data_IF_688418089163
#
_entry.id   IF_688418089163
#
_cell.length_a   1.000
_cell.length_b   1.000
_cell.length_c   1.000
_cell.angle_alpha   90.00
_cell.angle_beta   90.00
_cell.angle_gamma   90.00
#
_symmetry.space_group_name_H-M   'P 1'
#
loop_
_entity.id
_entity.type
_entity.pdbx_description
1 polymer ?
#
# COMPACT_ATOMS: atom_id res chain seq x y z
N UNK A 1 -16.02 65.22 55.68
CA UNK A 1 -16.43 64.25 55.59
C UNK A 1 -16.42 64.50 53.83
N UNK A 2 -17.32 65.05 53.83
CA UNK A 2 -17.59 64.84 51.96
C UNK A 2 -16.65 64.76 51.08
N UNK A 3 -15.69 65.28 51.00
CA UNK A 3 -14.67 65.44 50.15
C UNK A 3 -13.34 63.79 50.42
N UNK A 4 -13.89 63.26 51.06
CA UNK A 4 -13.22 61.99 51.52
C UNK A 4 -13.79 60.66 50.54
N UNK A 5 -15.08 61.40 51.26
CA UNK A 5 -15.69 60.00 50.50
C UNK A 5 -16.45 59.99 48.96
N UNK A 6 -15.86 60.96 48.29
CA UNK A 6 -15.94 61.23 47.12
C UNK A 6 -14.75 60.57 46.38
N UNK A 7 -13.46 60.81 47.09
CA UNK A 7 -11.97 59.94 46.51
C UNK A 7 -12.28 58.71 46.49
N UNK A 8 -12.58 57.95 47.98
CA UNK A 8 -12.62 56.40 48.14
C UNK A 8 -14.00 56.03 47.09
N UNK A 9 -14.87 56.50 46.93
CA UNK A 9 -15.76 55.90 46.01
C UNK A 9 -15.29 56.01 44.49
N UNK A 10 -14.63 57.21 44.09
CA UNK A 10 -13.98 56.78 42.78
C UNK A 10 -12.95 55.98 42.79
N UNK A 11 -11.97 55.74 43.91
CA UNK A 11 -10.68 54.73 44.15
C UNK A 11 -11.70 53.44 44.03
N UNK A 12 -12.89 53.08 44.35
CA UNK A 12 -13.36 51.67 44.58
C UNK A 12 -13.37 51.26 42.80
N UNK A 13 -14.57 52.05 42.46
CA UNK A 13 -15.34 52.27 40.93
C UNK A 13 -13.89 51.72 39.66
N UNK A 14 -12.47 52.60 40.15
CA UNK A 14 -11.65 52.67 39.51
C UNK A 14 -10.63 50.88 39.54
N UNK A 15 -11.11 50.41 41.01
CA UNK A 15 -10.35 49.22 41.28
C UNK A 15 -11.56 48.14 41.13
N UNK A 16 -12.99 47.93 40.62
CA UNK A 16 -13.72 47.49 40.29
C UNK A 16 -13.70 47.53 38.15
N UNK A 17 -13.48 48.42 37.72
CA UNK A 17 -13.38 48.81 36.26
C UNK A 17 -12.13 47.90 35.92
N UNK A 18 -10.72 47.88 36.59
CA UNK A 18 -10.18 47.01 36.05
C UNK A 18 -9.93 45.39 36.44
N UNK A 19 -10.89 44.68 37.57
CA UNK A 19 -10.87 43.76 37.92
C UNK A 19 -11.74 42.95 36.78
N UNK A 20 -12.00 43.23 36.17
CA UNK A 20 -13.30 42.57 34.85
C UNK A 20 -12.42 42.72 33.49
N UNK A 21 -11.48 43.70 33.62
CA UNK A 21 -10.47 43.47 32.14
C UNK A 21 -9.40 42.57 32.02
N UNK A 22 -9.40 41.08 32.86
CA UNK A 22 -8.83 40.42 32.79
C UNK A 22 -9.06 39.26 31.90
N UNK A 23 -9.32 39.33 30.32
CA UNK A 23 -9.23 39.14 29.20
C UNK A 23 -8.01 38.49 28.80
N UNK A 24 -8.02 37.22 29.68
CA UNK A 24 -7.11 35.95 29.32
C UNK A 24 -6.70 35.92 27.61
N UNK A 25 -6.50 36.70 26.76
CA UNK A 25 -6.21 36.40 25.20
C UNK A 25 -5.44 34.58 25.58
N UNK A 26 -6.22 33.77 25.93
CA UNK A 26 -5.25 32.22 24.87
C UNK A 26 -5.23 32.61 23.51
N UNK A 27 -4.36 32.50 22.93
CA UNK A 27 -4.04 33.06 21.61
C UNK A 27 -4.25 31.33 21.60
N UNK A 28 -5.47 31.14 20.75
CA UNK A 28 -5.77 29.96 19.79
C UNK A 28 -5.63 29.83 18.77
N UNK A 29 -4.11 29.35 18.72
CA UNK A 29 -3.11 29.24 17.44
C UNK A 29 -3.69 28.21 17.46
N UNK A 30 -4.43 27.97 16.26
CA UNK A 30 -5.54 26.80 15.37
C UNK A 30 -5.93 27.27 14.07
N UNK A 31 -5.36 28.68 13.70
CA UNK A 31 -6.28 28.97 12.45
C UNK A 31 -5.25 29.64 11.45
N UNK A 32 -3.75 29.20 11.07
CA UNK A 32 -3.13 30.12 10.63
C UNK A 32 -2.94 29.03 9.42
N UNK A 33 -3.00 28.10 8.84
CA UNK A 33 -3.13 26.93 7.72
C UNK A 33 -3.80 26.46 7.23
N UNK A 34 -5.29 27.63 6.08
CA UNK A 34 -6.15 26.73 5.36
C UNK A 34 -6.70 26.45 5.87
N UNK A 35 -7.85 26.60 7.10
CA UNK A 35 -8.72 26.04 7.53
C UNK A 35 -9.41 25.19 7.39
N UNK A 36 -9.94 24.94 5.63
CA UNK A 36 -11.02 24.50 5.33
C UNK A 36 -10.14 22.99 4.83
N UNK A 37 -9.50 22.87 5.27
CA UNK A 37 -9.12 21.32 4.48
C UNK A 37 -8.25 20.42 5.79
N UNK A 38 -7.74 21.40 6.65
CA UNK A 38 -6.45 19.90 7.58
C UNK A 38 -6.70 21.09 8.62
N UNK A 39 -6.75 20.14 9.88
CA UNK A 39 -6.64 21.18 10.98
C UNK A 39 -5.52 20.04 12.09
N UNK A 40 -4.81 21.54 12.29
CA UNK A 40 -3.36 20.79 13.85
C UNK A 40 -5.42 20.71 14.94
N UNK A 41 -5.20 19.12 15.69
CA UNK A 41 -5.80 19.10 16.95
C UNK A 41 -5.28 19.67 18.18
N UNK A 42 -5.79 19.93 19.44
CA UNK A 42 -5.35 20.14 20.56
C UNK A 42 -4.31 18.77 21.14
N UNK A 43 -4.13 17.70 20.30
CA UNK A 43 -3.24 16.90 20.90
C UNK A 43 -1.78 17.10 20.24
N UNK A 44 -2.04 17.85 18.84
CA UNK A 44 -1.37 18.16 18.08
C UNK A 44 -1.01 17.54 16.98
N UNK A 45 -2.02 16.43 16.44
CA UNK A 45 -2.28 15.77 15.66
C UNK A 45 -2.34 16.69 14.22
N UNK A 46 -2.11 16.49 13.33
CA UNK A 46 -2.69 16.92 11.46
C UNK A 46 -3.31 16.45 11.13
N UNK A 47 -4.87 16.44 10.94
CA UNK A 47 -5.73 15.42 10.44
C UNK A 47 -6.35 15.99 9.13
N UNK A 48 -7.29 15.61 8.09
CA UNK A 48 -8.34 16.51 7.38
C UNK A 48 -9.26 16.43 8.03
N UNK A 49 -10.22 17.73 7.49
CA UNK A 49 -11.56 18.09 8.06
C UNK A 49 -12.60 17.16 7.84
N UNK A 50 -12.01 16.08 6.55
CA UNK A 50 -13.14 15.32 5.91
C UNK A 50 -12.50 14.22 5.04
N UNK A 51 -12.90 12.79 5.98
CA UNK A 51 -12.83 11.33 5.38
C UNK A 51 -12.31 11.53 4.13
N UNK A 52 -11.17 10.98 3.62
CA UNK A 52 -10.82 10.61 2.17
C UNK A 52 -11.11 11.39 1.09
N UNK A 53 -10.91 13.05 1.71
CA UNK A 53 -11.23 14.34 0.66
C UNK A 53 -9.99 14.73 0.25
N UNK A 54 -8.64 14.51 1.16
CA UNK A 54 -7.71 15.60 0.86
C UNK A 54 -6.45 14.92 0.55
N UNK A 55 -5.61 15.16 -0.37
CA UNK A 55 -4.21 14.36 -0.72
C UNK A 55 -3.04 15.18 -0.39
N UNK A 56 -2.21 14.55 -0.03
CA UNK A 56 -0.90 14.86 0.88
C UNK A 56 -0.25 15.26 -0.39
N UNK A 57 0.43 16.61 -1.12
CA UNK A 57 0.99 16.92 -2.16
C UNK A 57 0.11 16.67 -3.69
N UNK A 58 0.61 17.19 -4.72
CA UNK A 58 -0.07 16.50 -5.62
C UNK A 58 1.36 15.89 -6.48
N UNK A 59 0.67 15.06 -8.39
CA UNK A 59 1.72 15.28 -9.04
C UNK A 59 2.84 16.14 -9.42
N UNK A 60 2.40 17.10 -9.51
CA UNK A 60 3.33 18.75 -9.53
C UNK A 60 4.32 19.25 -8.52
N UNK A 61 3.32 18.38 -7.58
CA UNK A 61 4.37 18.55 -6.04
C UNK A 61 4.06 17.62 -4.92
N UNK A 62 4.87 16.81 -5.53
CA UNK A 62 5.26 15.44 -4.75
C UNK A 62 5.87 15.57 -3.67
N UNK A 63 5.86 15.15 -2.04
CA UNK A 63 6.28 15.01 -1.19
C UNK A 63 7.56 14.17 -1.55
N UNK A 64 8.57 14.67 -0.91
CA UNK A 64 9.85 14.01 -1.18
C UNK A 64 9.93 12.98 -0.55
N UNK A 65 9.90 12.98 0.67
CA UNK A 65 10.55 12.34 2.26
C UNK A 65 9.02 12.22 2.82
N UNK A 66 8.59 10.83 3.80
CA UNK A 66 7.90 11.37 4.71
C UNK A 66 8.91 10.78 5.98
N UNK A 67 9.18 10.90 6.98
CA UNK A 67 9.92 10.52 8.22
C UNK A 67 8.69 10.10 9.24
N UNK A 68 8.43 8.91 9.27
CA UNK A 68 7.76 9.06 10.51
C UNK A 68 7.87 7.75 11.88
N UNK A 69 7.71 7.51 13.16
CA UNK A 69 8.55 6.14 14.10
C UNK A 69 7.08 5.73 14.40
N UNK A 70 7.23 4.43 14.16
CA UNK A 70 5.56 3.92 14.06
C UNK A 70 5.37 2.78 13.06
N UNK A 71 3.79 1.87 12.75
CA UNK A 71 3.80 1.47 11.51
C UNK A 71 2.83 2.32 10.77
N UNK A 72 2.87 2.91 9.58
CA UNK A 72 2.02 3.31 8.69
C UNK A 72 1.02 2.47 7.71
N UNK A 73 -0.38 2.56 8.56
CA UNK A 73 -1.39 1.73 8.62
C UNK A 73 -1.91 2.53 7.15
N UNK A 74 -1.79 2.10 5.88
CA UNK A 74 -2.72 2.58 4.88
C UNK A 74 -4.30 2.36 4.94
N UNK A 75 -5.01 3.39 4.51
CA UNK A 75 -6.70 3.24 4.59
C UNK A 75 -6.54 1.88 3.08
N UNK A 76 -7.80 1.38 3.46
CA UNK A 76 -8.36 -0.08 2.23
C UNK A 76 -7.97 0.51 0.89
N UNK A 77 -7.63 2.03 0.22
CA UNK A 77 -7.34 2.12 -0.77
C UNK A 77 -6.15 2.58 -1.29
N UNK A 78 -5.65 2.15 -0.83
CA UNK A 78 -3.90 1.85 -0.99
C UNK A 78 -3.80 0.85 -2.41
N UNK A 79 -4.23 1.48 -3.18
CA UNK A 79 -3.95 1.06 -4.55
C UNK A 79 -2.03 1.18 -4.57
N UNK A 80 -1.59 -0.22 -4.08
CA UNK A 80 0.29 -0.02 -4.57
C UNK A 80 -0.07 0.13 -5.68
N UNK A 81 1.25 0.35 -6.39
CA UNK A 81 1.27 1.03 -7.80
C UNK A 81 1.71 -0.12 -8.53
N UNK A 82 1.33 -0.94 -8.00
CA UNK A 82 1.11 -2.69 -8.83
C UNK A 82 -0.47 -3.28 -7.95
N UNK A 83 -0.85 -3.10 -8.91
CA UNK A 83 -2.16 -3.88 -8.39
C UNK A 83 -2.16 -5.21 -8.00
N UNK A 84 -1.99 -5.47 -6.24
CA UNK A 84 -1.89 -6.67 -5.57
C UNK A 84 -2.75 -7.24 -5.44
N UNK A 85 -2.40 -8.72 -5.05
CA UNK A 85 -3.57 -9.96 -4.57
C UNK A 85 -3.10 -10.67 -4.34
N UNK A 86 -3.21 -10.85 -2.78
CA UNK A 86 -2.41 -12.45 -2.20
C UNK A 86 -3.33 -13.68 -2.37
N UNK A 87 -2.50 -14.15 -2.68
CA UNK A 87 -3.40 -15.92 -3.14
C UNK A 87 -2.92 -17.11 -2.58
N UNK A 88 -3.58 -17.90 -2.23
CA UNK A 88 -2.92 -18.72 -1.86
C UNK A 88 -3.35 -20.36 -2.99
N UNK A 89 -2.55 -21.11 -2.47
CA UNK A 89 -3.13 -22.59 -3.70
C UNK A 89 -4.90 -23.05 -4.04
N UNK A 90 -5.59 -22.61 -2.94
CA UNK A 90 -7.03 -22.42 -3.48
C UNK A 90 -7.70 -21.69 -4.62
N UNK A 91 -6.83 -20.51 -4.71
CA UNK A 91 -7.04 -19.23 -5.41
C UNK A 91 -6.80 -19.57 -7.01
N UNK A 92 -7.68 -19.34 -7.88
CA UNK A 92 -7.62 -19.53 -9.35
C UNK A 92 -6.92 -18.15 -9.84
N UNK A 93 -5.94 -18.41 -10.62
CA UNK A 93 -5.10 -17.34 -11.47
C UNK A 93 -6.32 -17.15 -12.56
N UNK A 94 -7.04 -16.07 -12.93
CA UNK A 94 -7.85 -15.80 -13.75
C UNK A 94 -7.45 -14.57 -14.78
N UNK A 95 -7.77 -14.13 -16.34
CA UNK A 95 -7.86 -13.33 -16.99
C UNK A 95 -7.65 -11.53 -16.43
N UNK A 96 -8.72 -11.67 -15.04
CA UNK A 96 -8.80 -10.24 -14.85
C UNK A 96 -7.58 -9.96 -13.66
N UNK A 97 -7.12 -11.19 -13.62
CA UNK A 97 -5.02 -10.99 -12.95
C UNK A 97 -4.31 -10.17 -13.89
N UNK A 98 -4.38 -9.96 -15.00
CA UNK A 98 -3.25 -9.94 -15.64
C UNK A 98 -2.57 -8.49 -15.40
N UNK A 99 -1.31 -8.16 -15.17
CA UNK A 99 -0.67 -6.65 -14.66
C UNK A 99 -0.90 -6.44 -13.38
N UNK A 100 -1.48 -8.12 -12.42
CA UNK A 100 -1.01 -7.97 -11.14
C UNK A 100 0.37 -8.19 -10.62
N UNK A 101 0.27 -7.81 -9.68
CA UNK A 101 1.52 -8.58 -8.71
C UNK A 101 0.90 -10.05 -7.62
N UNK A 102 0.55 -11.18 -7.88
CA UNK A 102 0.61 -11.98 -7.03
C UNK A 102 1.24 -12.40 -5.81
N UNK A 103 0.96 -12.38 -4.73
CA UNK A 103 1.52 -12.58 -3.45
C UNK A 103 0.95 -14.05 -3.04
N UNK A 104 2.19 -15.25 -3.12
CA UNK A 104 1.66 -16.33 -2.33
C UNK A 104 1.98 -16.40 -1.27
N UNK A 105 0.57 -16.31 -0.46
CA UNK A 105 0.51 -16.84 1.11
C UNK A 105 0.32 -18.01 1.68
N UNK A 106 1.08 -18.79 1.67
CA UNK A 106 0.44 -19.67 2.29
C UNK A 106 0.06 -19.69 3.91
N UNK A 107 -0.82 -20.96 3.31
CA UNK A 107 -1.76 -21.63 4.64
C UNK A 107 -0.99 -23.00 5.40
N UNK A 108 0.11 -23.12 6.27
CA UNK A 108 0.62 -24.00 6.93
C UNK A 108 1.17 -25.45 6.47
N UNK A 109 2.20 -24.99 5.79
CA UNK A 109 2.76 -26.68 5.12
C UNK A 109 2.28 -27.39 4.03
N UNK A 110 1.99 -26.22 3.19
CA UNK A 110 1.20 -26.73 1.50
C UNK A 110 2.37 -26.56 0.41
N UNK A 111 2.65 -27.98 0.31
CA UNK A 111 3.00 -27.42 -1.00
C UNK A 111 1.81 -27.72 -2.79
N UNK A 112 1.92 -26.54 -3.29
CA UNK A 112 0.55 -26.67 -4.44
C UNK A 112 0.88 -26.24 -5.52
N UNK A 113 0.22 -26.10 -6.75
CA UNK A 113 -0.07 -25.33 -8.19
C UNK A 113 -0.58 -24.45 -8.36
N UNK A 114 -0.41 -23.61 -9.29
CA UNK A 114 -1.44 -22.49 -9.64
C UNK A 114 -1.55 -22.69 -11.06
N UNK A 115 -2.27 -23.14 -11.35
CA UNK A 115 -2.85 -23.24 -13.25
C UNK A 115 -2.75 -21.58 -13.76
N UNK A 116 -2.28 -21.25 -14.68
CA UNK A 116 -2.06 -19.59 -15.69
C UNK A 116 -3.47 -19.71 -15.99
N UNK A 117 -4.15 -19.09 -16.58
CA UNK A 117 -5.16 -18.82 -17.61
C UNK A 117 -4.26 -19.46 -18.98
N UNK A 118 -5.53 -19.35 -19.96
CA UNK A 118 -5.21 -20.12 -21.36
C UNK A 118 -4.60 -18.80 -21.99
N UNK A 119 -3.24 -19.53 -22.67
CA UNK A 119 -2.46 -18.37 -23.22
C UNK A 119 -2.86 -17.68 -24.68
N UNK A 120 -3.96 -17.28 -24.51
CA UNK A 120 -4.95 -16.78 -25.88
C UNK A 120 -4.99 -15.42 -26.37
N UNK A 121 -4.38 -14.65 -25.31
CA UNK A 121 -4.80 -12.98 -25.34
C UNK A 121 -3.36 -12.52 -25.04
N UNK A 122 -3.03 -12.13 -25.63
CA UNK A 122 -1.25 -11.67 -26.18
C UNK A 122 -1.34 -10.57 -25.16
N UNK A 123 -0.42 -10.53 -24.42
CA UNK A 123 -0.39 -8.69 -23.88
C UNK A 123 -0.45 -9.40 -22.31
N UNK A 124 -0.96 -10.32 -21.81
CA UNK A 124 -1.16 -10.91 -20.65
C UNK A 124 0.31 -11.21 -19.64
N UNK A 125 0.35 -10.62 -18.42
CA UNK A 125 1.47 -10.24 -17.89
C UNK A 125 0.94 -10.54 -16.62
N UNK A 126 1.82 -11.58 -15.63
CA UNK A 126 1.63 -12.10 -13.63
C UNK A 126 2.69 -11.52 -13.47
N UNK A 127 3.22 -11.01 -12.63
CA UNK A 127 4.42 -11.10 -11.68
C UNK A 127 3.53 -12.26 -10.34
N UNK A 128 4.34 -13.01 -9.89
CA UNK A 128 3.99 -13.95 -8.94
C UNK A 128 4.85 -14.36 -8.05
N UNK A 129 5.36 -14.11 -6.94
CA UNK A 129 5.94 -13.48 -5.42
C UNK A 129 6.09 -14.58 -4.95
N UNK A 130 7.25 -15.28 -4.35
CA UNK A 130 6.85 -16.16 -2.73
C UNK A 130 6.94 -15.16 -1.67
N UNK A 131 5.21 -15.35 -0.48
CA UNK A 131 5.59 -14.03 0.23
C UNK A 131 5.78 -14.53 1.52
N UNK A 132 6.42 -15.88 1.41
CA UNK A 132 6.72 -16.85 2.56
C UNK A 132 5.50 -16.51 4.20
N UNK A 133 4.68 -17.58 4.22
CA UNK A 133 4.39 -17.82 4.83
C UNK A 133 5.14 -18.25 6.45
N UNK A 134 4.86 -19.00 7.89
CA UNK A 134 6.00 -19.68 8.48
C UNK A 134 5.84 -21.34 7.81
N UNK A 135 6.83 -21.61 7.80
CA UNK A 135 6.84 -22.93 6.76
C UNK A 135 7.85 -23.27 6.15
N UNK A 136 8.08 -24.56 5.56
CA UNK A 136 8.60 -24.65 4.34
C UNK A 136 7.59 -25.61 3.55
N UNK A 137 7.39 -24.86 2.13
CA UNK A 137 6.54 -24.86 1.16
C UNK A 137 7.18 -24.73 -0.14
N UNK A 138 6.78 -25.53 -0.97
CA UNK A 138 7.19 -25.36 -2.72
C UNK A 138 6.04 -24.59 -3.11
N UNK A 139 5.66 -24.39 -4.49
CA UNK A 139 4.60 -24.50 -5.32
C UNK A 139 5.36 -24.24 -6.78
N UNK A 140 4.22 -24.62 -8.18
CA UNK A 140 4.70 -24.70 -8.96
C UNK A 140 3.74 -23.42 -9.69
N UNK A 141 3.87 -23.26 -11.02
CA UNK A 141 3.32 -22.36 -11.60
C UNK A 141 3.26 -23.33 -12.68
N UNK A 142 1.44 -23.62 -13.37
CA UNK A 142 1.48 -24.92 -14.34
C UNK A 142 1.06 -23.80 -15.36
N UNK A 143 1.29 -23.99 -16.93
CA UNK A 143 0.41 -23.64 -17.97
C UNK A 143 -0.85 -24.11 -17.94
N UNK A 144 -2.16 -23.71 -18.93
CA UNK A 144 -3.26 -24.34 -19.01
C UNK A 144 -3.18 -25.24 -20.16
N UNK A 145 -3.70 -26.45 -20.04
CA UNK A 145 -4.04 -27.33 -21.02
C UNK A 145 -2.56 -27.72 -21.85
N UNK A 146 -2.90 -27.24 -23.27
CA UNK A 146 -1.73 -27.51 -23.58
C UNK A 146 -0.53 -26.20 -23.98
N UNK A 147 -0.67 -25.25 -23.23
CA UNK A 147 0.19 -23.92 -23.20
C UNK A 147 1.18 -24.74 -22.62
N UNK A 148 2.48 -23.73 -22.63
CA UNK A 148 4.46 -24.15 -22.36
C UNK A 148 4.50 -23.10 -21.85
N UNK A 149 5.26 -23.51 -21.03
CA UNK A 149 6.02 -21.92 -20.62
C UNK A 149 7.51 -22.01 -20.91
N UNK A 150 8.21 -21.09 -20.84
CA UNK A 150 9.61 -21.06 -21.68
C UNK A 150 10.60 -19.35 -21.49
N UNK A 151 11.83 -19.43 -21.31
CA UNK A 151 12.69 -18.51 -21.22
C UNK A 151 12.29 -17.14 -22.81
N UNK A 152 12.10 -16.04 -22.09
CA UNK A 152 11.75 -15.00 -22.98
C UNK A 152 13.47 -14.82 -23.83
N UNK A 153 14.68 -14.95 -22.53
CA UNK A 153 15.75 -14.05 -23.56
C UNK A 153 16.73 -14.88 -24.25
N UNK A 154 16.48 -16.55 -23.68
CA UNK A 154 17.37 -17.74 -24.26
C UNK A 154 16.74 -18.54 -25.17
N UNK A 155 14.89 -18.22 -25.65
CA UNK A 155 14.14 -19.33 -26.88
C UNK A 155 14.43 -20.77 -26.65
N UNK A 156 15.22 -21.16 -25.49
CA UNK A 156 15.30 -22.57 -24.85
C UNK A 156 14.02 -22.89 -24.44
N UNK A 157 12.95 -23.34 -24.83
CA UNK A 157 12.02 -24.36 -24.20
C UNK A 157 12.08 -24.62 -23.07
N UNK A 158 11.52 -24.98 -21.90
CA UNK A 158 11.22 -25.63 -20.48
C UNK A 158 10.68 -26.87 -21.35
N UNK A 159 11.08 -28.33 -21.21
CA UNK A 159 10.69 -29.28 -21.94
C UNK A 159 8.78 -29.17 -21.82
N UNK A 160 8.47 -29.48 -22.48
CA UNK A 160 7.34 -29.80 -23.65
C UNK A 160 6.34 -29.81 -22.02
N UNK A 161 5.31 -29.14 -21.23
CA UNK A 161 4.41 -29.27 -20.31
C UNK A 161 5.25 -28.90 -18.60
N UNK A 162 6.21 -28.30 -18.47
CA UNK A 162 7.15 -27.59 -17.70
C UNK A 162 6.65 -26.67 -16.87
N UNK A 163 5.95 -27.20 -15.75
CA UNK A 163 6.08 -26.14 -14.34
C UNK A 163 7.14 -25.60 -14.51
N UNK A 164 7.02 -24.09 -13.71
CA UNK A 164 8.00 -23.92 -12.63
C UNK A 164 7.76 -23.67 -11.64
N UNK A 165 8.83 -24.15 -10.30
CA UNK A 165 8.38 -24.43 -8.97
C UNK A 165 9.47 -23.51 -8.18
N UNK A 166 8.88 -22.58 -7.30
CA UNK A 166 9.64 -21.80 -6.35
C UNK A 166 10.54 -22.89 -5.29
N UNK A 167 11.61 -22.23 -4.87
CA UNK A 167 12.89 -23.21 -4.05
C UNK A 167 12.05 -22.62 -2.44
N UNK A 168 11.08 -22.30 -2.42
CA UNK A 168 10.43 -21.66 -0.97
C UNK A 168 10.89 -20.37 0.04
N UNK A 169 11.61 -19.57 -0.99
CA UNK A 169 12.53 -18.34 -0.77
C UNK A 169 11.82 -16.86 -0.72
N UNK A 170 11.53 -16.39 0.28
CA UNK A 170 10.95 -15.19 0.66
C UNK A 170 11.55 -14.26 -0.39
N UNK A 171 10.16 -13.49 -1.73
CA UNK A 171 10.21 -12.87 -2.10
C UNK A 171 11.27 -12.94 -3.16
N UNK A 172 11.62 -14.41 -3.24
CA UNK A 172 12.24 -14.74 -4.85
C UNK A 172 9.97 -14.49 -5.78
N UNK A 173 10.49 -14.08 -7.42
CA UNK A 173 9.82 -13.73 -8.35
C UNK A 173 9.96 -14.38 -9.49
N UNK A 174 8.98 -14.72 -10.48
CA UNK A 174 8.59 -15.03 -11.62
C UNK A 174 7.55 -13.91 -11.94
N UNK A 175 8.07 -13.00 -13.02
CA UNK A 175 7.01 -12.48 -14.30
C UNK A 175 7.11 -13.24 -15.29
N UNK A 176 5.34 -13.83 -15.45
CA UNK A 176 5.38 -14.22 -16.94
C UNK A 176 4.80 -13.14 -18.22
N UNK A 177 4.69 -13.08 -19.45
CA UNK A 177 3.72 -12.46 -20.44
C UNK A 177 3.56 -13.56 -21.40
N UNK A 178 2.63 -13.35 -22.03
CA UNK A 178 1.73 -14.25 -23.13
C UNK A 178 2.17 -13.49 -24.30
N UNK A 179 3.60 -13.36 -24.89
CA UNK A 179 4.20 -12.97 -26.21
C UNK A 179 3.28 -13.55 -27.27
N UNK A 180 3.27 -15.25 -27.64
CA UNK A 180 2.68 -15.88 -27.95
C UNK A 180 1.52 -16.88 -28.25
N UNK A 181 0.63 -16.72 -28.85
CA UNK A 181 -0.58 -17.77 -28.38
C UNK A 181 0.11 -19.06 -28.27
N UNK A 182 -0.34 -19.66 -26.99
CA UNK A 182 0.49 -20.92 -26.82
C UNK A 182 1.61 -21.33 -25.49
N UNK A 183 2.13 -20.02 -25.89
CA UNK A 183 2.90 -19.80 -24.81
C UNK A 183 2.76 -18.99 -23.73
N UNK A 184 3.60 -19.05 -22.43
CA UNK A 184 3.95 -18.66 -21.97
C UNK A 184 5.36 -18.54 -21.50
N UNK A 185 5.72 -16.58 -21.34
CA UNK A 185 7.51 -16.12 -21.48
C UNK A 185 8.20 -15.72 -20.27
N UNK A 186 9.15 -16.33 -19.65
CA UNK A 186 9.65 -15.82 -18.74
C UNK A 186 10.15 -14.95 -18.87
N UNK A 187 9.41 -13.64 -18.38
CA UNK A 187 10.22 -11.97 -19.18
C UNK A 187 11.06 -11.45 -17.89
N UNK A 188 11.27 -12.11 -17.03
CA UNK A 188 11.81 -11.54 -15.44
C UNK A 188 11.99 -12.62 -14.65
N UNK A 189 12.44 -12.89 -13.59
CA UNK A 189 12.75 -13.93 -12.87
C UNK A 189 13.67 -13.51 -12.04
N UNK A 190 13.50 -13.76 -10.12
CA UNK A 190 14.30 -13.40 -9.42
C UNK A 190 14.33 -14.55 -8.73
N UNK A 191 15.67 -14.34 -7.85
CA UNK A 191 15.76 -16.17 -6.92
C UNK A 191 15.74 -17.29 -8.39
N UNK A 192 15.93 -18.19 -7.06
CA UNK A 192 16.45 -19.60 -7.98
C UNK A 192 15.65 -20.88 -8.51
N UNK A 193 14.78 -20.71 -9.90
CA UNK A 193 13.05 -21.72 -9.95
C UNK A 193 13.85 -22.64 -10.55
N UNK A 194 13.30 -24.04 -10.53
CA UNK A 194 13.66 -24.84 -10.82
C UNK A 194 12.15 -25.16 -11.60
N UNK A 195 13.12 -25.99 -13.26
CA UNK A 195 11.94 -26.42 -14.38
C UNK A 195 11.75 -27.87 -13.51
N UNK A 196 10.37 -28.43 -13.78
CA UNK A 196 9.43 -28.73 -12.61
C UNK A 196 9.68 -30.50 -13.23
N UNK A 197 10.78 -30.36 -14.43
CA UNK A 197 10.85 -32.01 -14.88
C UNK A 197 9.83 -32.83 -15.29
#
# INVERSE_FOLDING_TARGET
MRKLFSTVFLLLIIFFVCLVSGYASSSTDESVLGNDRWSVTSGGDIIPIANNSYDIGSSSYQVANIYYNGVLTPGTSASSKTPYRAITTADTITTSDSGKTLVVTAVGGYNGSFTLPAATTLGQEYTIIDGKGSGVYTFSIDPAGTDIIRYATSGVPLDAGDKITSPNSTGDSVTLINGVSGEWQIKDMKGTWSDGG
#
